data_IF_681253416363
#
_entry.id   IF_681253416363
#
_cell.length_a   1.000
_cell.length_b   1.000
_cell.length_c   1.000
_cell.angle_alpha   90.00
_cell.angle_beta   90.00
_cell.angle_gamma   90.00
#
_symmetry.space_group_name_H-M   'P 1'
#
loop_
_entity.id
_entity.type
_entity.pdbx_description
1 polymer ?
#
# COMPACT_ATOMS: atom_id res chain seq x y z
N UNK A 1 -14.43 -9.26 10.19
CA UNK A 1 -14.14 -7.93 9.23
C UNK A 1 -14.79 -6.84 10.28
N UNK A 2 -14.22 -5.59 11.05
CA UNK A 2 -13.85 -4.35 11.71
C UNK A 2 -14.49 -3.59 10.80
N UNK A 3 -15.02 -2.61 11.18
CA UNK A 3 -15.55 -1.04 10.11
C UNK A 3 -16.06 0.00 10.80
N UNK A 4 -15.47 0.72 10.56
CA UNK A 4 -16.48 2.09 11.18
C UNK A 4 -17.90 1.77 11.43
N UNK A 5 -18.64 2.07 13.09
CA UNK A 5 -19.97 1.99 12.56
C UNK A 5 -21.08 2.32 11.29
N UNK A 6 -20.48 3.79 10.97
CA UNK A 6 -21.59 4.31 10.06
C UNK A 6 -21.67 3.46 8.66
N UNK A 7 -20.43 2.48 8.20
CA UNK A 7 -20.73 1.60 7.40
C UNK A 7 -22.22 0.36 7.49
N UNK A 8 -22.43 -0.20 8.68
CA UNK A 8 -23.31 -0.52 9.69
C UNK A 8 -24.39 -0.27 9.97
N UNK A 9 -24.92 1.10 9.90
CA UNK A 9 -25.71 1.98 10.54
C UNK A 9 -26.68 2.52 9.32
N UNK A 10 -25.83 2.97 8.60
CA UNK A 10 -26.22 3.47 7.09
C UNK A 10 -26.94 2.76 6.20
N UNK A 11 -28.19 3.21 6.24
CA UNK A 11 -29.02 2.57 4.82
C UNK A 11 -28.38 2.09 3.39
N UNK A 12 -27.33 2.76 3.06
CA UNK A 12 -26.50 2.84 1.92
C UNK A 12 -25.17 3.50 1.95
N UNK A 13 -24.07 2.85 2.49
CA UNK A 13 -23.05 3.24 2.06
C UNK A 13 -22.27 3.42 0.62
N UNK A 14 -22.05 4.25 0.42
CA UNK A 14 -20.94 4.99 -1.02
C UNK A 14 -19.68 5.21 -0.76
N UNK A 15 -19.16 4.78 -1.35
CA UNK A 15 -17.41 4.67 -1.39
C UNK A 15 -16.98 5.33 -2.74
N UNK A 16 -16.54 6.28 -2.48
CA UNK A 16 -15.59 7.45 -3.79
C UNK A 16 -14.49 7.66 -3.84
N UNK A 17 -13.46 6.90 -4.57
CA UNK A 17 -11.77 7.10 -4.65
C UNK A 17 -11.61 8.01 -5.59
N UNK A 18 -10.44 8.39 -5.31
CA UNK A 18 -9.58 9.24 -6.56
C UNK A 18 -8.49 8.36 -6.63
N UNK A 19 -8.63 7.82 -7.59
CA UNK A 19 -8.03 6.64 -8.58
C UNK A 19 -7.67 5.39 -7.91
N UNK A 20 -8.31 4.30 -9.03
CA UNK A 20 -7.63 2.95 -9.49
C UNK A 20 -6.27 3.16 -9.84
N UNK A 21 -5.23 2.44 -9.37
CA UNK A 21 -3.65 2.06 -9.26
C UNK A 21 -3.13 1.22 -9.85
N UNK A 22 -3.08 0.29 -10.73
CA UNK A 22 -2.38 -0.59 -10.76
C UNK A 22 -3.14 -1.95 -10.69
N UNK A 23 -2.93 -2.75 -9.76
CA UNK A 23 -4.23 -3.74 -9.17
C UNK A 23 -3.97 -3.17 -7.26
N UNK A 24 -3.06 -2.23 -7.25
CA UNK A 24 -3.24 -1.99 -5.55
C UNK A 24 -4.29 -1.20 -5.18
N UNK A 25 -5.28 -0.33 -5.56
CA UNK A 25 -5.86 0.44 -5.32
C UNK A 25 -7.60 -0.42 -5.34
N UNK A 26 -8.68 0.59 -4.59
CA UNK A 26 -9.94 0.28 -5.61
C UNK A 26 -10.53 -1.13 -4.64
N UNK A 27 -11.64 -1.48 -5.28
CA UNK A 27 -12.44 -2.82 -4.67
C UNK A 27 -12.37 -2.62 -3.31
N UNK A 28 -12.73 -4.24 -2.84
CA UNK A 28 -12.89 -4.06 -1.29
C UNK A 28 -11.79 -3.75 -1.01
N UNK A 29 -10.62 -3.51 -1.14
CA UNK A 29 -9.57 -2.73 -0.25
C UNK A 29 -10.17 -1.09 0.50
N UNK A 30 -10.44 -0.13 -1.11
CA UNK A 30 -11.54 0.78 -0.24
C UNK A 30 -12.03 0.60 1.35
N UNK A 31 -12.95 -0.71 1.06
CA UNK A 31 -14.23 -0.74 2.56
C UNK A 31 -12.92 -1.46 3.90
N UNK A 32 -12.61 -2.19 3.58
CA UNK A 32 -11.87 -3.05 4.31
C UNK A 32 -10.58 -2.85 4.45
N UNK A 33 -9.95 -1.47 4.43
CA UNK A 33 -8.55 -0.59 4.98
C UNK A 33 -9.07 0.67 5.39
N UNK A 34 -10.02 1.63 4.29
CA UNK A 34 -10.14 2.84 4.13
C UNK A 34 -11.34 3.10 5.56
N UNK A 35 -12.07 2.22 5.10
CA UNK A 35 -13.31 2.16 6.62
C UNK A 35 -13.05 1.46 7.64
N UNK A 36 -11.90 0.51 8.12
CA UNK A 36 -11.60 -0.35 8.76
C UNK A 36 -10.53 0.26 9.80
N UNK A 37 -10.22 -0.79 10.79
CA UNK A 37 -9.27 -0.86 12.19
C UNK A 37 -8.01 -1.88 11.63
N UNK A 38 -6.77 -1.28 12.50
CA UNK A 38 -5.69 -2.21 12.59
C UNK A 38 -5.87 -3.58 12.25
N UNK A 39 -6.79 -3.72 13.28
CA UNK A 39 -6.87 -5.53 13.38
C UNK A 39 -7.49 -6.57 12.12
N UNK A 40 -8.58 -5.42 11.19
CA UNK A 40 -8.79 -6.16 9.96
C UNK A 40 -7.51 -6.00 8.71
N UNK A 41 -6.82 -4.70 9.02
CA UNK A 41 -6.07 -4.02 8.15
C UNK A 41 -4.50 -5.19 8.29
N UNK A 42 -4.19 -5.67 9.05
CA UNK A 42 -3.09 -6.62 9.38
C UNK A 42 -2.97 -7.99 8.37
N UNK A 43 -3.92 -8.42 8.22
CA UNK A 43 -4.27 -9.72 7.21
C UNK A 43 -3.29 -10.07 5.85
N UNK A 44 -3.35 -8.44 5.28
CA UNK A 44 -2.92 -8.01 3.57
C UNK A 44 -1.57 -7.54 4.38
N UNK A 45 -1.31 -6.87 5.51
CA UNK A 45 0.24 -6.00 5.49
C UNK A 45 0.75 -6.58 6.36
N UNK A 46 1.45 -7.68 5.24
CA UNK A 46 2.32 -8.60 5.88
C UNK A 46 3.53 -8.65 4.90
N UNK A 47 4.85 -8.55 5.19
CA UNK A 47 5.88 -8.42 4.57
C UNK A 47 5.92 -9.43 2.64
N UNK A 48 4.62 -10.43 2.72
CA UNK A 48 4.34 -11.67 1.55
C UNK A 48 3.00 -10.83 1.42
N UNK A 49 2.30 -10.20 1.72
CA UNK A 49 0.72 -9.95 1.66
C UNK A 49 0.44 -9.05 0.82
N UNK A 50 1.13 -8.11 0.57
CA UNK A 50 0.62 -6.70 0.20
C UNK A 50 1.61 -6.95 -2.05
N UNK A 51 0.64 -6.29 -2.89
CA UNK A 51 1.43 -6.38 -4.44
C UNK A 51 0.60 -5.45 -5.10
N UNK A 52 1.21 -4.91 -6.08
CA UNK A 52 0.43 -3.93 -7.31
C UNK A 52 -0.14 -4.84 -8.62
N UNK A 53 0.54 -6.08 -8.72
CA UNK A 53 0.09 -7.06 -9.45
C UNK A 53 -1.83 -6.72 -10.12
N UNK A 54 -1.77 -6.43 -11.77
CA UNK A 54 -2.92 -6.49 -11.70
C UNK A 54 -3.54 -7.80 -11.83
N UNK A 55 -2.89 -9.10 -12.10
CA UNK A 55 -3.52 -10.28 -12.03
C UNK A 55 -2.45 -11.36 -11.35
N UNK A 56 -3.89 -12.24 -10.64
CA UNK A 56 -2.62 -13.04 -9.61
C UNK A 56 -2.90 -12.31 -8.47
N UNK A 57 -3.54 -11.11 -8.02
CA UNK A 57 -3.10 -10.22 -6.69
C UNK A 57 -4.22 -11.54 -5.22
N UNK A 58 -3.21 -11.72 -5.18
CA UNK A 58 -3.80 -12.44 -2.98
C UNK A 58 -4.38 -11.36 -2.43
N UNK A 59 -3.12 -10.09 -2.70
CA UNK A 59 -4.24 -9.22 -1.27
C UNK A 59 -5.56 -9.24 -1.64
N UNK A 60 -5.91 -8.96 -2.61
CA UNK A 60 -7.34 -8.55 -3.31
C UNK A 60 -8.13 -10.08 -3.43
N UNK A 61 -7.83 -11.08 -3.57
CA UNK A 61 -8.28 -12.38 -3.13
C UNK A 61 -9.04 -12.58 -1.53
N UNK A 62 -7.89 -11.71 -0.81
CA UNK A 62 -7.92 -11.66 0.70
C UNK A 62 -9.37 -10.27 1.02
N UNK A 63 -8.93 -9.46 0.28
CA UNK A 63 -10.17 -8.31 0.49
C UNK A 63 -11.46 -8.46 0.24
N UNK A 64 -11.63 -9.60 -1.13
CA UNK A 64 -12.63 -9.78 -1.73
C UNK A 64 -13.78 -10.94 -0.61
N UNK A 65 -12.72 -11.80 -0.45
CA UNK A 65 -13.57 -12.71 0.89
C UNK A 65 -14.10 -11.92 2.08
N UNK A 66 -13.27 -11.07 2.73
CA UNK A 66 -13.45 -9.71 3.34
C UNK A 66 -14.75 -8.98 3.58
N UNK A 67 -14.73 -8.38 2.11
CA UNK A 67 -15.92 -7.98 1.45
C UNK A 67 -17.10 -8.44 1.38
N UNK A 68 -17.17 -9.63 0.90
CA UNK A 68 -18.41 -10.38 0.91
C UNK A 68 -18.92 -11.32 1.97
N UNK A 69 -17.86 -11.33 2.90
CA UNK A 69 -18.74 -11.76 4.55
C UNK A 69 -18.94 -10.42 4.70
N UNK A 70 -18.48 -8.82 4.93
CA UNK A 70 -18.87 -8.02 5.28
C UNK A 70 -20.65 -7.81 4.74
N UNK A 71 -20.37 -8.10 2.94
CA UNK A 71 -22.08 -7.70 3.02
C UNK A 71 -22.89 -8.38 3.38
N UNK A 72 -22.17 -9.63 3.01
CA UNK A 72 -23.56 -10.59 3.89
C UNK A 72 -23.92 -10.51 5.30
N UNK A 73 -22.83 -10.43 6.17
CA UNK A 73 -23.58 -9.64 7.34
C UNK A 73 -24.31 -8.22 7.41
N UNK A 74 -24.08 -7.34 6.67
CA UNK A 74 -25.02 -6.15 6.49
C UNK A 74 -26.07 -5.93 6.42
N UNK A 75 -26.45 -7.48 5.08
CA UNK A 75 -27.79 -7.43 4.18
C UNK A 75 -27.94 -6.76 3.18
N UNK A 76 -26.95 -6.21 2.75
CA UNK A 76 -27.17 -4.83 1.76
C UNK A 76 -25.53 -4.56 0.60
N UNK A 77 -25.56 -4.06 -0.07
CA UNK A 77 -24.38 -3.93 -1.04
C UNK A 77 -23.80 -2.34 -0.88
N UNK A 78 -22.87 -2.44 -0.85
CA UNK A 78 -21.63 -1.04 -1.03
C UNK A 78 -21.60 -0.60 -2.48
N UNK A 79 -22.37 0.29 -2.50
CA UNK A 79 -22.30 1.11 -3.81
C UNK A 79 -21.07 1.87 -3.71
N UNK A 80 -20.11 1.70 -5.12
CA UNK A 80 -18.94 2.09 -5.24
C UNK A 80 -18.82 2.99 -6.63
N UNK A 81 -18.02 3.89 -6.34
CA UNK A 81 -17.67 4.74 -7.73
C UNK A 81 -16.11 4.53 -8.20
N UNK A 82 -15.63 3.89 -9.02
CA UNK A 82 -14.23 4.10 -8.97
C UNK A 82 -13.64 5.04 -10.38
N UNK A 83 -12.87 5.83 -10.15
CA UNK A 83 -12.24 6.64 -11.18
C UNK A 83 -10.80 6.45 -11.55
N UNK A 84 -10.12 6.24 -12.73
CA UNK A 84 -9.29 6.15 -13.69
C UNK A 84 -8.83 7.65 -13.66
N UNK A 85 -7.42 7.69 -13.45
CA UNK A 85 -6.84 9.15 -13.89
C UNK A 85 -6.31 9.02 -15.68
N UNK A 86 -6.70 9.75 -16.31
CA UNK A 86 -6.00 10.18 -17.71
C UNK A 86 -4.91 10.90 -17.35
N UNK A 87 -4.23 11.86 -16.24
CA UNK A 87 -3.29 12.40 -16.16
C UNK A 87 -3.18 12.92 -14.55
N UNK A 88 -2.45 13.45 -13.91
CA UNK A 88 -2.24 13.73 -12.45
C UNK A 88 -3.89 14.09 -11.88
N UNK A 89 -3.94 15.03 -12.66
CA UNK A 89 -5.34 15.71 -12.09
C UNK A 89 -6.85 15.47 -12.87
N UNK A 90 -6.93 14.80 -14.03
CA UNK A 90 -8.02 14.67 -14.76
C UNK A 90 -8.36 13.31 -14.59
N UNK A 91 -9.91 13.20 -14.35
CA UNK A 91 -10.03 11.64 -14.24
C UNK A 91 -10.53 11.52 -15.46
N UNK A 92 -9.93 10.31 -16.06
CA UNK A 92 -10.17 9.82 -17.12
C UNK A 92 -11.74 8.84 -17.61
N UNK A 93 -11.96 8.34 -16.83
CA UNK A 93 -12.79 6.78 -16.80
C UNK A 93 -13.47 6.70 -15.35
N UNK A 94 -14.82 6.35 -15.25
CA UNK A 94 -15.37 6.39 -14.10
C UNK A 94 -16.38 5.45 -14.41
N UNK A 95 -16.78 4.56 -13.20
CA UNK A 95 -16.97 3.10 -12.85
C UNK A 95 -18.18 3.49 -11.66
N UNK A 96 -19.37 2.94 -11.87
CA UNK A 96 -20.68 3.47 -10.73
C UNK A 96 -21.13 1.99 -10.59
N UNK A 97 -21.51 1.37 -9.94
CA UNK A 97 -21.96 -0.27 -9.13
C UNK A 97 -21.23 -0.87 -8.23
N UNK A 98 -21.74 -1.96 -8.26
CA UNK A 98 -21.05 -2.58 -7.11
C UNK A 98 -19.33 -3.02 -7.18
N UNK A 99 -19.16 -3.45 -5.72
CA UNK A 99 -17.52 -3.11 -5.77
C UNK A 99 -16.70 -4.01 -6.22
N UNK A 100 -17.37 -5.66 -6.77
CA UNK A 100 -16.74 -6.45 -7.23
C UNK A 100 -16.73 -5.69 -9.09
N UNK A 101 -18.20 -5.39 -9.68
CA UNK A 101 -17.74 -5.15 -10.59
C UNK A 101 -17.31 -3.92 -11.41
N UNK A 102 -17.35 -2.63 -10.48
CA UNK A 102 -16.17 -2.02 -10.78
C UNK A 102 -15.16 -2.08 -10.55
N UNK A 103 -14.17 -2.81 -9.83
CA UNK A 103 -12.73 -3.07 -9.68
C UNK A 103 -12.58 -4.00 -11.23
N UNK A 104 -13.69 -4.77 -11.32
CA UNK A 104 -13.25 -5.51 -12.54
C UNK A 104 -13.42 -4.54 -14.11
N UNK A 105 -13.60 -3.85 -13.96
CA UNK A 105 -14.05 -2.59 -15.29
C UNK A 105 -12.66 -1.99 -15.06
N UNK A 106 -12.20 -1.79 -13.79
CA UNK A 106 -11.23 -0.74 -13.43
C UNK A 106 -9.70 -1.15 -14.56
N UNK A 107 -9.94 -2.80 -13.52
CA UNK A 107 -8.75 -3.89 -13.49
C UNK A 107 -8.34 -3.98 -15.39
N UNK A 108 -9.99 -4.40 -16.43
CA UNK A 108 -9.82 -4.53 -17.42
C UNK A 108 -8.63 -3.52 -18.41
N UNK A 109 -9.30 -2.24 -17.96
CA UNK A 109 -8.60 -0.62 -18.60
C UNK A 109 -7.25 -1.19 -18.03
N UNK A 110 -6.95 -1.52 -16.86
CA UNK A 110 -5.01 -1.03 -16.20
C UNK A 110 -4.63 -2.27 -17.35
N UNK A 111 -5.20 -3.24 -17.27
CA UNK A 111 -4.63 -4.58 -18.28
C UNK A 111 -4.19 -4.24 -19.70
N UNK A 112 -4.93 -3.43 -19.99
CA UNK A 112 -4.76 -2.96 -21.37
C UNK A 112 -3.58 -2.18 -21.80
N UNK A 113 -3.57 -1.01 -20.89
CA UNK A 113 -2.69 -0.22 -20.57
C UNK A 113 -1.19 -0.70 -20.24
N UNK A 114 -0.65 -1.57 -19.49
CA UNK A 114 0.52 -2.12 -18.88
C UNK A 114 0.59 -3.20 -19.32
N UNK A 115 1.80 -3.69 -20.14
CA UNK A 115 2.40 -4.61 -20.43
C UNK A 115 2.97 -5.47 -19.00
N UNK A 116 3.27 -6.45 -19.08
CA UNK A 116 4.05 -7.12 -17.82
C UNK A 116 5.67 -6.25 -17.58
N UNK A 117 6.33 -5.75 -16.52
CA UNK A 117 7.52 -5.86 -16.24
C UNK A 117 8.39 -6.55 -17.04
N UNK A 118 8.12 -8.11 -17.16
CA UNK A 118 8.89 -8.89 -17.89
C UNK A 118 9.54 -8.91 -19.21
N UNK A 119 8.27 -7.75 -19.83
CA UNK A 119 8.69 -8.12 -21.04
C UNK A 119 9.34 -6.68 -21.87
N UNK A 120 9.73 -6.26 -20.85
CA UNK A 120 10.12 -4.83 -20.97
C UNK A 120 11.88 -5.31 -21.19
N UNK A 121 12.83 -6.26 -21.06
CA UNK A 121 14.40 -6.38 -21.18
C UNK A 121 14.16 -7.53 -20.48
N UNK A 122 15.39 -8.62 -21.27
CA UNK A 122 15.62 -9.90 -21.00
C UNK A 122 16.61 -9.36 -19.08
N UNK A 123 16.26 -10.62 -18.41
CA UNK A 123 16.93 -10.39 -17.28
C UNK A 123 18.61 -10.44 -17.21
N UNK A 124 18.84 -8.88 -16.07
CA UNK A 124 20.64 -9.34 -15.67
C UNK A 124 20.89 -9.26 -15.24
N UNK A 125 21.96 -9.25 -14.56
CA UNK A 125 23.13 -9.23 -13.21
C UNK A 125 23.20 -8.44 -12.58
N UNK A 126 23.14 -6.94 -13.11
CA UNK A 126 22.78 -5.52 -12.59
C UNK A 126 21.46 -5.38 -13.25
N UNK A 127 20.48 -4.46 -12.08
CA UNK A 127 19.95 -4.11 -12.45
C UNK A 127 20.24 -2.47 -11.50
N UNK A 128 19.29 -1.57 -12.36
CA UNK A 128 19.99 -0.05 -11.88
C UNK A 128 18.64 0.83 -12.68
N UNK A 129 18.48 1.53 -11.53
CA UNK A 129 17.14 2.68 -11.46
C UNK A 129 17.28 3.83 -10.41
N UNK A 130 16.41 4.81 -11.31
CA UNK A 130 16.75 6.29 -10.41
C UNK A 130 15.31 6.36 -9.11
N UNK A 131 15.39 6.39 -7.84
CA UNK A 131 14.35 6.44 -7.05
C UNK A 131 13.46 8.18 -7.27
N UNK A 132 12.40 8.23 -7.65
CA UNK A 132 11.91 9.69 -7.14
C UNK A 132 11.58 10.24 -6.36
N UNK A 133 12.04 11.37 -5.76
CA UNK A 133 11.67 11.94 -4.34
C UNK A 133 10.16 12.00 -4.09
N UNK A 134 9.59 10.91 -4.12
CA UNK A 134 8.27 10.81 -4.12
C UNK A 134 7.88 9.77 -3.81
N UNK A 135 6.60 9.55 -3.24
CA UNK A 135 5.86 8.18 -2.22
C UNK A 135 4.59 8.49 -2.20
N UNK A 136 3.26 7.61 -1.98
CA UNK A 136 2.08 7.29 -1.99
C UNK A 136 2.39 7.82 -0.51
N UNK A 137 3.01 7.16 0.16
CA UNK A 137 3.16 7.52 1.26
C UNK A 137 3.64 8.91 2.18
N UNK A 138 3.65 9.73 1.09
CA UNK A 138 4.11 11.19 1.04
C UNK A 138 3.98 11.81 0.11
N UNK A 139 2.72 11.63 -0.37
CA UNK A 139 1.81 12.48 -1.05
C UNK A 139 2.07 14.62 -1.27
N UNK A 140 2.13 14.70 0.16
CA UNK A 140 1.96 16.14 0.72
C UNK A 140 2.87 16.22 1.78
N UNK A 141 3.73 15.53 2.39
CA UNK A 141 5.13 15.52 2.84
C UNK A 141 6.79 15.30 2.42
N UNK A 142 7.29 15.35 3.33
CA UNK A 142 8.06 15.23 2.70
C UNK A 142 8.81 13.85 2.76
N UNK A 143 9.95 13.60 2.07
CA UNK A 143 10.30 12.06 1.59
C UNK A 143 11.55 11.80 3.06
N UNK A 144 11.64 10.87 3.56
CA UNK A 144 13.11 10.41 4.50
C UNK A 144 13.60 8.65 4.12
N UNK A 145 15.02 8.37 4.39
CA UNK A 145 15.30 7.33 3.86
C UNK A 145 14.43 5.80 3.74
N UNK A 146 13.55 5.99 5.22
CA UNK A 146 13.00 4.63 4.64
C UNK A 146 12.00 4.48 3.84
N UNK A 147 11.11 5.69 3.33
CA UNK A 147 10.54 6.22 2.51
C UNK A 147 10.68 6.12 0.83
N UNK A 148 12.53 6.65 0.98
CA UNK A 148 13.03 6.34 -0.16
C UNK A 148 13.81 4.54 -0.69
N UNK A 149 14.62 4.56 -0.30
CA UNK A 149 15.06 3.03 -0.03
C UNK A 149 14.53 1.87 -0.08
N UNK A 150 13.28 1.87 0.91
CA UNK A 150 13.04 0.76 1.90
C UNK A 150 11.23 0.54 0.68
N UNK A 151 10.76 1.67 0.85
CA UNK A 151 9.05 1.80 0.32
C UNK A 151 8.84 1.83 -0.97
N UNK A 152 9.55 3.28 -1.63
CA UNK A 152 9.66 2.99 -2.97
C UNK A 152 10.84 2.46 -3.45
N UNK A 153 12.08 2.21 -3.52
CA UNK A 153 13.22 1.76 -4.04
C UNK A 153 13.09 -0.20 -4.25
N UNK A 154 13.04 -0.73 -3.02
CA UNK A 154 12.74 -2.10 -2.48
C UNK A 154 11.18 -2.77 -2.87
N UNK A 155 10.13 -1.69 -2.35
CA UNK A 155 9.05 -1.81 -2.19
C UNK A 155 8.07 -1.29 -3.51
N UNK A 156 7.98 -0.20 -4.17
CA UNK A 156 6.73 0.18 -5.41
C UNK A 156 8.02 -0.33 -6.43
N UNK A 157 8.80 0.12 -6.30
CA UNK A 157 9.59 -0.20 -7.62
C UNK A 157 10.66 -1.59 -7.94
N UNK A 158 10.48 -2.61 -6.60
CA UNK A 158 10.97 -3.88 -6.38
C UNK A 158 10.73 -4.98 -7.26
N UNK A 159 9.22 -4.56 -7.53
CA UNK A 159 8.73 -5.80 -8.99
C UNK A 159 9.46 -5.35 -10.30
N UNK A 160 10.55 -4.58 -10.69
CA UNK A 160 11.26 -4.42 -11.70
C UNK A 160 12.94 -5.19 -11.29
N UNK A 161 13.24 -5.14 -9.77
CA UNK A 161 13.89 -6.32 -9.75
C UNK A 161 13.88 -7.76 -9.85
N UNK A 162 12.68 -8.45 -9.21
CA UNK A 162 12.39 -9.20 -9.89
C UNK A 162 11.66 -9.82 -11.17
N UNK A 163 11.11 -8.94 -12.28
CA UNK A 163 11.02 -9.41 -13.04
C UNK A 163 12.34 -8.83 -14.56
N UNK A 164 13.37 -7.86 -13.85
CA UNK A 164 14.55 -8.21 -14.57
C UNK A 164 16.06 -8.41 -14.29
N UNK A 165 15.84 -8.85 -13.37
CA UNK A 165 16.94 -9.31 -12.55
C UNK A 165 17.24 -10.67 -12.37
N UNK A 166 18.34 -11.15 -12.77
CA UNK A 166 18.26 -12.53 -12.54
C UNK A 166 18.94 -13.42 -11.05
N UNK A 167 18.41 -14.53 -10.76
CA UNK A 167 19.05 -14.91 -9.44
C UNK A 167 20.15 -14.33 -8.88
N UNK A 168 20.24 -14.09 -7.66
CA UNK A 168 21.63 -13.30 -7.13
C UNK A 168 21.80 -11.71 -8.09
N UNK A 169 21.12 -10.88 -8.42
CA UNK A 169 21.31 -10.01 -9.27
C UNK A 169 21.97 -8.87 -7.99
N UNK A 170 22.87 -7.62 -8.65
CA UNK A 170 23.09 -6.54 -7.88
C UNK A 170 22.14 -5.58 -8.52
N UNK A 171 21.50 -4.95 -7.44
CA UNK A 171 20.64 -3.81 -7.85
C UNK A 171 21.56 -2.16 -7.44
N UNK A 172 21.55 -1.16 -7.47
CA UNK A 172 22.26 0.27 -7.75
C UNK A 172 20.89 1.32 -7.70
N UNK A 173 19.96 1.74 -6.90
CA UNK A 173 19.74 2.66 -7.18
C UNK A 173 20.36 3.64 -6.78
N UNK A 174 19.69 4.94 -7.81
CA UNK A 174 20.34 6.24 -8.13
C UNK A 174 19.08 7.49 -7.31
N UNK A 175 19.57 7.58 -6.31
CA UNK A 175 19.17 8.74 -5.04
C UNK A 175 19.72 9.72 -4.72
N UNK A 176 19.48 11.19 -4.24
CA UNK A 176 19.60 11.88 -3.13
C UNK A 176 19.75 11.66 -1.83
N UNK A 177 18.57 10.77 -1.68
CA UNK A 177 18.42 10.32 -0.18
C UNK A 177 18.57 11.11 1.12
N UNK A 178 18.00 12.05 1.06
CA UNK A 178 18.04 12.90 2.18
C UNK A 178 17.91 12.20 3.92
N UNK A 179 18.39 12.96 4.63
CA UNK A 179 18.40 12.22 5.86
C UNK A 179 17.00 13.48 6.64
N UNK A 180 16.18 13.83 5.50
CA UNK A 180 14.86 14.35 6.24
C UNK A 180 13.81 13.91 6.84
N UNK A 181 13.11 14.38 7.69
CA UNK A 181 11.75 13.92 8.66
C UNK A 181 10.86 14.89 8.87
N UNK A 182 10.22 14.27 8.09
CA UNK A 182 8.85 15.08 8.64
C UNK A 182 7.78 14.83 9.56
N UNK A 183 7.99 15.57 10.87
CA UNK A 183 7.45 15.38 12.32
C UNK A 183 6.04 15.52 11.76
N UNK A 184 5.27 16.09 10.69
CA UNK A 184 4.22 16.48 10.88
C UNK A 184 3.11 15.30 10.75
N UNK A 185 4.19 14.91 9.62
CA UNK A 185 3.30 13.51 8.91
C UNK A 185 4.07 11.87 9.23
N UNK A 186 4.94 12.18 9.69
CA UNK A 186 5.63 10.32 9.92
C UNK A 186 6.43 10.73 10.96
N UNK A 187 5.69 10.86 12.45
CA UNK A 187 6.50 11.20 13.47
C UNK A 187 6.99 9.83 14.71
N UNK A 188 6.61 8.72 13.36
CA UNK A 188 7.51 7.37 14.36
C UNK A 188 8.33 7.06 13.61
N UNK A 189 8.83 7.67 12.43
CA UNK A 189 9.67 7.43 11.54
C UNK A 189 11.24 7.30 12.01
N UNK A 190 11.41 8.30 12.63
CA UNK A 190 12.75 8.72 12.94
C UNK A 190 13.16 7.59 14.13
N UNK A 191 11.83 7.21 14.91
CA UNK A 191 11.58 6.17 15.98
C UNK A 191 12.55 5.18 15.15
N UNK A 192 11.65 4.71 14.18
CA UNK A 192 11.49 3.11 13.72
C UNK A 192 13.40 3.46 13.00
N UNK A 193 13.51 4.49 12.42
CA UNK A 193 15.17 4.56 12.07
C UNK A 193 16.28 4.30 12.97
N UNK A 194 15.94 4.86 14.04
CA UNK A 194 17.41 5.20 15.14
C UNK A 194 16.84 3.84 16.31
N UNK A 195 15.76 3.51 16.06
CA UNK A 195 15.49 2.30 17.59
C UNK A 195 15.26 0.51 16.97
N UNK A 196 14.11 0.67 15.77
CA UNK A 196 13.96 -0.21 15.26
C UNK A 196 14.88 -1.11 14.16
N UNK A 197 15.56 -0.40 13.08
CA UNK A 197 16.25 -0.98 12.33
C UNK A 197 17.81 -1.63 12.41
N UNK A 198 18.22 -0.80 13.88
CA UNK A 198 19.65 -1.27 14.05
C UNK A 198 19.76 -2.50 14.98
N UNK A 199 18.59 -2.62 15.37
CA UNK A 199 18.08 -4.23 16.18
C UNK A 199 17.96 -5.96 14.96
N UNK A 200 17.26 -5.66 13.88
CA UNK A 200 16.86 -6.20 12.86
C UNK A 200 16.44 -5.64 11.97
N UNK A 201 16.89 -6.36 10.55
CA UNK A 201 16.53 -5.77 9.59
C UNK A 201 15.49 -7.45 8.83
N UNK A 202 14.96 -8.00 9.71
CA UNK A 202 13.85 -8.97 9.10
C UNK A 202 12.55 -8.19 9.53
N UNK A 203 11.72 -8.40 8.29
CA UNK A 203 10.29 -7.59 8.18
C UNK A 203 9.34 -8.19 8.97
N UNK A 204 9.61 -9.66 9.29
CA UNK A 204 8.83 -10.36 10.44
C UNK A 204 9.28 -10.41 11.50
N UNK A 205 10.43 -10.06 12.15
CA UNK A 205 11.40 -9.98 13.13
C UNK A 205 10.38 -8.64 14.03
N UNK A 206 10.52 -7.89 13.02
CA UNK A 206 10.52 -5.96 13.05
C UNK A 206 8.94 -6.33 13.69
N UNK A 207 8.18 -7.24 12.67
CA UNK A 207 6.44 -7.27 13.00
C UNK A 207 6.04 -7.39 14.65
N UNK A 208 7.05 -8.75 14.98
CA UNK A 208 6.48 -9.31 16.34
C UNK A 208 6.77 -8.89 17.21
N UNK A 209 7.86 -7.91 17.02
CA UNK A 209 8.87 -7.06 18.25
C UNK A 209 7.57 -5.79 18.63
N UNK A 210 7.54 -5.44 17.30
CA UNK A 210 7.24 -4.10 17.60
C UNK A 210 5.86 -3.03 17.04
N UNK A 211 5.23 -4.14 16.46
CA UNK A 211 3.97 -3.79 15.66
C UNK A 211 3.17 -3.20 16.81
N UNK A 212 2.62 -4.31 17.47
CA UNK A 212 1.50 -3.87 18.68
C UNK A 212 2.17 -2.73 20.01
N UNK A 213 3.22 -2.03 19.64
CA UNK A 213 3.93 -1.27 20.61
C UNK A 213 3.37 0.19 19.65
N UNK A 214 3.66 0.09 18.38
CA UNK A 214 4.07 1.68 17.97
C UNK A 214 2.02 1.33 17.32
N UNK A 215 1.53 0.57 17.19
CA UNK A 215 0.04 0.38 17.11
C UNK A 215 -1.25 0.87 17.83
N UNK A 216 -0.46 0.98 19.07
CA UNK A 216 -1.22 1.59 20.54
C UNK A 216 -0.71 2.78 21.05
N UNK A 217 0.53 3.33 20.79
CA UNK A 217 1.08 4.16 21.16
C UNK A 217 0.11 5.63 21.86
N UNK A 218 0.04 6.12 22.64
CA UNK A 218 -1.14 6.77 22.76
C UNK A 218 -0.54 8.60 22.41
N UNK A 219 0.68 8.52 22.63
CA UNK A 219 0.98 9.55 22.00
C UNK A 219 1.39 10.14 20.45
N UNK A 220 1.64 8.74 19.70
CA UNK A 220 1.35 9.06 18.14
C UNK A 220 0.51 8.64 17.81
N UNK A 221 -0.98 7.91 18.40
CA UNK A 221 -2.44 8.28 18.17
C UNK A 221 -2.93 8.82 18.29
N UNK A 222 -2.66 10.31 19.31
CA UNK A 222 -3.17 11.55 19.23
C UNK A 222 -2.49 12.31 18.41
N UNK A 223 -1.45 12.54 17.63
CA UNK A 223 -1.09 13.36 16.44
C UNK A 223 -1.49 12.58 14.97
N UNK A 224 -2.02 11.23 14.86
CA UNK A 224 -2.23 10.52 14.08
C UNK A 224 -4.16 11.40 14.04
N UNK A 225 -4.79 10.85 15.15
CA UNK A 225 -6.26 11.42 15.54
C UNK A 225 -6.54 13.03 14.98
N UNK A 226 -5.99 13.53 15.79
CA UNK A 226 -5.94 15.11 16.16
C UNK A 226 -5.24 16.03 15.30
N UNK A 227 -4.48 15.35 14.17
CA UNK A 227 -2.99 15.96 13.49
C UNK A 227 -3.39 15.35 12.09
N UNK A 228 -2.30 15.54 11.34
CA UNK A 228 -2.04 14.98 10.14
C UNK A 228 -1.19 13.89 9.92
N UNK A 229 -1.14 13.55 11.11
CA UNK A 229 0.22 12.42 10.92
C UNK A 229 -0.31 11.46 10.65
N UNK A 230 0.63 10.08 9.78
CA UNK A 230 0.04 8.79 9.08
C UNK A 230 -0.32 7.84 10.56
N UNK A 231 -0.52 7.08 10.95
CA UNK A 231 -0.96 6.12 11.82
C UNK A 231 0.46 5.31 12.28
N UNK A 232 1.07 5.49 13.61
CA UNK A 232 2.41 4.91 13.80
C UNK A 232 3.01 3.56 13.00
N UNK A 233 1.69 2.66 12.65
CA UNK A 233 2.09 1.35 12.30
C UNK A 233 2.73 1.57 11.18
N UNK A 234 2.68 2.46 10.42
CA UNK A 234 3.14 2.77 8.91
C UNK A 234 4.72 2.78 9.02
N UNK A 235 5.26 3.31 10.00
CA UNK A 235 6.98 3.15 10.20
C UNK A 235 7.11 1.77 10.01
N UNK A 236 6.36 1.20 10.88
CA UNK A 236 6.81 -0.59 10.99
C UNK A 236 6.74 -1.37 9.64
N UNK A 237 5.48 -0.59 8.91
CA UNK A 237 5.22 -1.46 7.65
C UNK A 237 5.88 -0.97 6.66
N UNK A 238 6.46 0.31 6.34
CA UNK A 238 7.56 1.12 5.78
C UNK A 238 8.50 0.27 5.64
N UNK A 239 9.44 -0.61 6.72
CA UNK A 239 10.24 -1.64 7.21
C UNK A 239 9.98 -2.83 5.90
N UNK A 240 9.14 -2.89 5.85
CA UNK A 240 8.42 -4.17 4.69
C UNK A 240 9.21 -4.03 3.15
N UNK A 241 9.26 -4.44 2.16
CA UNK A 241 9.57 -4.51 1.11
C UNK A 241 8.03 -5.18 0.29
N UNK A 242 7.49 -4.85 -0.43
CA UNK A 242 5.67 -4.72 -1.15
C UNK A 242 5.94 -6.07 -1.53
N UNK A 243 7.22 -6.44 -1.68
CA UNK A 243 6.95 -8.47 -1.65
C UNK A 243 8.62 -8.70 -1.32
N UNK A 244 8.31 -10.03 -0.72
CA UNK A 244 9.80 -10.36 -0.49
C UNK A 244 10.39 -10.62 -1.45
N UNK A 245 11.49 -10.54 -2.09
CA UNK A 245 12.41 -11.00 -3.25
C UNK A 245 13.53 -11.83 -2.72
N UNK A 246 12.65 -13.14 -3.50
CA UNK A 246 13.49 -14.35 -3.69
C UNK A 246 14.33 -14.85 -4.73
N UNK A 247 15.21 -13.78 -4.51
CA UNK A 247 16.76 -13.91 -5.63
C UNK A 247 17.23 -14.91 -4.69
#
# INVERSE_FOLDING_TARGET
VEVHRLVKESDLTVYINAACYLGFNGGWKSVCVGLSTWRSIRWTHTPDGMTMSVRGNRMHDVFDEMGHHLESKLGRRVFKVETLLANPATIGRVFAGGVDETRAAALEVQASLYQPRSAAADPADVVIYGLPAWSPYATFARMNPILTLISSGLGYLGGYIQALGKQGCSVIMATPCPEDWDLEHHPSYPEVWKRVLPETLDPYEISARFMDEFASRADYIERYRNGYAFHPVHGILATHPLKRLRH
#
